data_IF_914318078991
#
_entry.id   IF_914318078991
#
_cell.length_a   1.000
_cell.length_b   1.000
_cell.length_c   1.000
_cell.angle_alpha   90.00
_cell.angle_beta   90.00
_cell.angle_gamma   90.00
#
_symmetry.space_group_name_H-M   'P 1'
#
loop_
_entity.id
_entity.type
_entity.pdbx_description
1 polymer ?
#
# COMPACT_ATOMS: atom_id res chain seq x y z
N UNK A 1 -5.00 -7.57 17.58
CA UNK A 1 -3.82 -6.20 17.62
C UNK A 1 -3.92 -5.28 18.28
N UNK A 2 -2.64 -5.25 18.96
CA UNK A 2 -2.43 -4.46 20.00
C UNK A 2 -2.73 -3.08 20.33
N UNK A 3 -2.76 -2.52 21.38
CA UNK A 3 -3.22 -0.99 21.58
C UNK A 3 -1.71 -0.31 21.39
N UNK A 4 -1.89 0.60 21.09
CA UNK A 4 -0.90 1.58 20.74
C UNK A 4 -0.09 2.57 22.31
N UNK A 5 0.55 2.15 22.80
CA UNK A 5 1.01 2.71 24.40
C UNK A 5 1.26 4.36 23.55
N UNK A 6 0.96 4.87 24.79
CA UNK A 6 0.93 6.72 24.61
C UNK A 6 2.18 7.54 24.40
N UNK A 7 3.07 6.77 25.15
CA UNK A 7 4.86 7.13 24.80
C UNK A 7 5.84 6.17 23.59
N UNK A 8 4.72 5.66 22.75
CA UNK A 8 5.49 4.57 21.62
C UNK A 8 6.30 5.72 21.05
N UNK A 9 7.17 5.87 20.31
CA UNK A 9 7.61 6.52 19.50
C UNK A 9 7.41 6.57 17.73
N UNK A 10 7.17 7.33 17.48
CA UNK A 10 6.69 7.68 15.70
C UNK A 10 7.52 6.51 15.21
N UNK A 11 7.21 6.16 13.86
CA UNK A 11 7.64 5.26 13.06
C UNK A 11 7.18 5.01 11.83
N UNK A 12 8.28 4.70 10.72
CA UNK A 12 8.09 4.64 9.17
C UNK A 12 7.33 3.31 9.28
N UNK A 13 6.09 3.01 8.29
CA UNK A 13 5.38 1.87 8.10
C UNK A 13 6.49 0.45 7.10
N UNK A 14 6.68 -0.17 7.55
CA UNK A 14 7.71 -0.67 6.04
C UNK A 14 6.78 -0.82 5.13
N UNK A 15 5.07 -0.90 4.94
CA UNK A 15 5.13 -1.43 3.69
C UNK A 15 4.60 -0.33 2.70
N UNK A 16 4.25 1.07 3.80
CA UNK A 16 4.00 1.73 3.16
C UNK A 16 4.37 3.30 3.16
N UNK A 17 5.69 3.50 3.74
CA UNK A 17 6.41 4.43 4.37
C UNK A 17 5.78 5.45 5.43
N UNK A 18 4.34 5.45 5.40
CA UNK A 18 3.62 6.49 6.27
C UNK A 18 3.98 6.62 7.90
N UNK A 19 4.42 7.58 8.41
CA UNK A 19 4.78 7.70 9.76
C UNK A 19 4.07 8.18 10.86
N UNK A 20 3.77 7.83 11.93
CA UNK A 20 2.94 7.63 12.81
C UNK A 20 3.57 6.84 14.16
N UNK A 21 2.93 6.67 15.00
CA UNK A 21 2.67 5.13 15.91
C UNK A 21 1.68 4.40 15.73
N UNK A 22 2.71 2.87 15.07
CA UNK A 22 2.23 2.30 14.90
C UNK A 22 2.07 0.69 15.61
N UNK A 23 1.06 -0.27 15.55
CA UNK A 23 0.99 -1.37 16.48
C UNK A 23 1.93 -2.16 16.24
N UNK A 24 2.91 -2.69 15.27
CA UNK A 24 3.59 -3.28 15.14
C UNK A 24 4.54 -2.69 13.93
N UNK A 25 5.54 -3.25 12.89
CA UNK A 25 6.24 -2.96 11.87
C UNK A 25 5.26 -2.18 10.57
N UNK A 26 3.91 -2.58 10.57
CA UNK A 26 3.10 -2.12 10.01
C UNK A 26 1.70 -1.01 10.07
N UNK A 27 1.64 -0.09 9.71
CA UNK A 27 0.29 0.50 10.25
C UNK A 27 -0.81 -0.51 10.22
N UNK A 28 -2.15 0.36 10.46
CA UNK A 28 -3.50 -1.01 10.59
C UNK A 28 -3.71 -1.11 8.48
N UNK A 29 -4.04 -0.78 8.41
CA UNK A 29 -4.02 -0.81 6.71
C UNK A 29 -2.61 -1.39 6.51
N UNK A 30 -1.55 -1.98 6.22
CA UNK A 30 -1.24 -2.36 5.60
C UNK A 30 -1.47 -3.77 6.55
N UNK A 31 -1.49 -3.96 7.83
CA UNK A 31 -1.66 -5.03 8.73
C UNK A 31 -2.73 -6.19 7.94
N UNK A 32 -3.95 -5.32 7.85
CA UNK A 32 -4.92 -5.69 7.16
C UNK A 32 -4.93 -6.10 5.97
N UNK A 33 -4.09 -5.63 5.03
CA UNK A 33 -3.80 -5.57 3.72
C UNK A 33 -2.95 -6.84 3.43
N UNK A 34 -1.89 -7.21 4.32
CA UNK A 34 -1.04 -8.45 4.05
C UNK A 34 -1.63 -10.09 4.90
N UNK A 35 -3.18 -9.55 5.30
CA UNK A 35 -3.58 -10.65 5.79
C UNK A 35 -3.45 -12.05 4.66
N UNK A 36 -4.58 -11.32 3.68
CA UNK A 36 -4.86 -12.70 2.45
C UNK A 36 -3.77 -12.47 1.89
N UNK A 37 -2.58 -11.32 1.47
CA UNK A 37 -1.61 -11.51 0.42
C UNK A 37 -0.15 -11.50 1.32
N UNK A 38 0.57 -12.35 0.03
CA UNK A 38 2.08 -13.13 0.61
C UNK A 38 2.85 -11.74 0.34
N UNK A 39 4.04 -11.75 1.16
CA UNK A 39 5.27 -10.76 0.56
C UNK A 39 6.22 -10.90 -0.76
N UNK A 40 5.75 -10.44 -1.61
CA UNK A 40 6.48 -10.36 -2.57
C UNK A 40 7.42 -9.12 -3.37
N UNK A 41 7.91 -9.45 -4.61
CA UNK A 41 8.22 -8.17 -5.06
C UNK A 41 7.54 -6.81 -5.98
N UNK A 42 6.97 -6.33 -5.23
CA UNK A 42 6.19 -5.18 -5.93
C UNK A 42 6.75 -4.82 -7.55
N UNK A 43 5.85 -4.91 -8.55
CA UNK A 43 6.42 -4.55 -10.14
C UNK A 43 6.95 -3.20 -10.54
N UNK A 44 6.02 -2.64 -9.65
CA UNK A 44 6.11 -0.82 -9.95
C UNK A 44 7.54 -0.41 -8.63
N UNK A 45 7.55 -0.52 -7.38
CA UNK A 45 8.51 0.04 -6.93
C UNK A 45 9.78 -0.82 -6.44
N UNK A 46 9.37 -1.66 -6.93
CA UNK A 46 10.42 -3.29 -6.72
C UNK A 46 10.73 -3.32 -5.18
N UNK A 47 9.92 -3.12 -4.05
CA UNK A 47 10.29 -3.39 -2.87
C UNK A 47 9.55 -4.40 -2.18
N UNK A 48 10.07 -5.59 -1.67
CA UNK A 48 9.71 -6.47 -0.81
C UNK A 48 8.70 -6.55 0.17
N UNK A 49 7.09 -6.38 0.03
CA UNK A 49 5.98 -6.27 0.72
C UNK A 49 4.93 -6.82 0.39
N UNK A 50 3.55 -6.86 1.42
CA UNK A 50 2.56 -7.53 0.66
C UNK A 50 2.33 -7.26 -0.55
N UNK A 51 1.68 -8.26 -1.43
CA UNK A 51 1.81 -7.69 -3.07
C UNK A 51 0.21 -8.49 -2.60
N UNK A 52 -0.94 -8.18 -4.11
CA UNK A 52 -2.10 -8.54 -4.66
C UNK A 52 -1.22 -8.14 -6.04
N UNK A 53 -1.75 -9.43 -7.21
CA UNK A 53 -1.66 -9.32 -8.64
C UNK A 53 -0.20 -8.54 -9.20
N UNK A 54 0.62 -8.81 -7.56
CA UNK A 54 2.13 -8.67 -8.15
C UNK A 54 2.23 -6.80 -7.61
N UNK A 55 1.32 -6.48 -6.80
CA UNK A 55 1.41 -4.96 -6.92
C UNK A 55 1.32 -4.48 -5.62
N UNK A 56 2.07 -3.79 -4.71
CA UNK A 56 2.09 -3.59 -3.38
C UNK A 56 0.99 -2.40 -3.10
N UNK A 57 0.26 -2.07 -1.86
CA UNK A 57 -1.03 -1.31 -1.46
C UNK A 57 -0.81 0.11 -1.71
N UNK A 58 0.65 0.93 -1.58
CA UNK A 58 0.69 1.98 -2.34
C UNK A 58 0.63 2.35 -3.80
N UNK A 59 1.19 1.13 -4.16
CA UNK A 59 1.15 1.79 -5.86
C UNK A 59 -0.30 1.42 -6.43
N UNK A 60 -0.96 0.72 -5.67
CA UNK A 60 -2.34 0.32 -6.63
C UNK A 60 -3.51 1.60 -5.40
N UNK A 61 -3.08 1.93 -4.56
CA UNK A 61 -3.21 3.12 -4.18
C UNK A 61 -3.35 4.71 -5.07
N UNK A 62 -2.46 4.51 -5.53
CA UNK A 62 -1.34 5.70 -6.10
C UNK A 62 -2.09 5.53 -7.60
N UNK A 63 -2.38 4.46 -8.47
CA UNK A 63 -2.71 4.36 -9.66
C UNK A 63 -4.17 4.73 -9.71
N UNK A 64 -5.02 4.29 -8.52
CA UNK A 64 -6.32 4.78 -7.99
C UNK A 64 -6.58 5.76 -8.24
N UNK A 65 -5.53 7.25 -7.54
CA UNK A 65 -5.61 8.53 -7.42
C UNK A 65 -5.11 9.03 -8.43
N UNK A 66 -4.53 8.51 -9.39
CA UNK A 66 -4.33 8.79 -10.99
C UNK A 66 -5.50 8.64 -11.98
N UNK A 67 -5.97 8.00 -11.63
CA UNK A 67 -7.62 7.32 -12.73
C UNK A 67 -8.20 8.58 -12.10
N UNK A 68 -8.56 8.75 -11.23
CA UNK A 68 -9.58 10.02 -10.29
C UNK A 68 -9.28 11.02 -10.95
N UNK A 69 -7.64 11.47 -10.67
CA UNK A 69 -7.45 12.70 -10.84
C UNK A 69 -7.50 12.91 -12.56
N UNK A 70 -7.46 11.83 -13.19
CA UNK A 70 -7.64 12.09 -14.93
C UNK A 70 -8.74 11.64 -15.41
N UNK A 71 -9.90 12.01 -14.01
CA UNK A 71 -11.11 12.24 -14.82
C UNK A 71 -11.78 10.97 -15.39
N UNK A 72 -11.36 9.98 -15.37
CA UNK A 72 -11.59 8.69 -16.69
C UNK A 72 -12.46 7.93 -15.65
N UNK A 73 -13.51 7.22 -15.84
CA UNK A 73 -14.31 6.16 -15.34
C UNK A 73 -13.39 4.92 -15.78
N UNK A 74 -14.15 3.75 -14.83
CA UNK A 74 -13.26 2.31 -14.72
C UNK A 74 -12.90 1.30 -15.79
N UNK A 75 -13.48 1.90 -17.21
CA UNK A 75 -12.90 1.26 -18.32
C UNK A 75 -11.64 1.31 -18.69
N UNK A 76 -11.42 2.91 -19.12
CA UNK A 76 -10.45 3.44 -19.51
C UNK A 76 -9.36 3.60 -18.60
N UNK A 77 -9.64 3.45 -17.30
CA UNK A 77 -8.39 3.60 -16.03
C UNK A 77 -7.36 1.96 -16.37
N UNK A 78 -7.86 1.84 -16.86
CA UNK A 78 -7.20 -0.06 -16.63
C UNK A 78 -6.15 -0.27 -18.32
N UNK A 79 -6.42 0.56 -18.84
CA UNK A 79 -5.30 0.74 -20.26
C UNK A 79 -4.39 1.38 -19.65
N UNK A 80 -4.30 2.44 -18.82
CA UNK A 80 -3.22 3.59 -18.50
C UNK A 80 -2.43 3.35 -17.42
N UNK A 81 -2.79 2.11 -16.71
CA UNK A 81 -1.99 1.85 -15.77
C UNK A 81 -0.58 0.58 -16.50
N UNK A 82 -1.54 -0.16 -17.13
CA UNK A 82 -0.57 -1.16 -18.21
C UNK A 82 0.13 -0.94 -18.73
N UNK A 83 -0.03 -0.01 -19.70
CA UNK A 83 0.86 0.82 -20.83
C UNK A 83 1.92 1.33 -20.60
N UNK A 84 2.68 1.27 -19.79
CA UNK A 84 4.03 2.04 -19.52
C UNK A 84 5.20 1.65 -19.54
#
# INVERSE_FOLDING_TARGET
MSKIRDNKPAVSCVGCISWGQLPGRFCRACCTYGQPNSPGTCAVCRREVPVHDGHCRLCRAQAGWAVKAAGVNGEAAALAIFLR
#
